data_IF_784619843018
#
_entry.id   IF_784619843018
#
_cell.length_a   1.000
_cell.length_b   1.000
_cell.length_c   1.000
_cell.angle_alpha   90.00
_cell.angle_beta   90.00
_cell.angle_gamma   90.00
#
_symmetry.space_group_name_H-M   'P 1'
#
loop_
_entity.id
_entity.type
_entity.pdbx_description
1 polymer ?
#
# COMPACT_ATOMS: atom_id res chain seq x y z
N UNK A 1 23.02 -13.49 9.69
CA UNK A 1 21.79 -12.93 10.24
C UNK A 1 20.41 -13.02 9.66
N UNK A 2 19.08 -13.74 10.26
CA UNK A 2 18.49 -14.20 9.05
C UNK A 2 17.85 -12.59 8.30
N UNK A 3 17.26 -12.67 6.86
CA UNK A 3 16.54 -11.83 6.43
C UNK A 3 14.99 -11.48 6.44
N UNK A 4 14.88 -10.13 6.79
CA UNK A 4 13.19 -10.00 6.38
C UNK A 4 12.79 -9.05 5.31
N UNK A 5 12.10 -9.37 4.69
CA UNK A 5 11.40 -8.17 3.97
C UNK A 5 9.90 -7.80 4.47
N UNK A 6 9.45 -6.48 4.67
CA UNK A 6 8.63 -6.09 5.02
C UNK A 6 7.69 -5.78 4.20
N UNK A 7 6.78 -5.21 3.69
CA UNK A 7 6.27 -5.26 2.11
C UNK A 7 4.63 -3.95 2.53
N UNK A 8 4.78 -2.94 2.74
CA UNK A 8 3.65 -2.06 3.03
C UNK A 8 2.80 -1.79 1.53
N UNK A 9 2.04 -1.53 1.02
CA UNK A 9 1.33 -1.86 0.05
C UNK A 9 0.35 -0.68 0.23
N UNK A 10 -0.57 0.04 -0.13
CA UNK A 10 -1.62 0.33 -0.22
C UNK A 10 -1.91 2.34 0.00
N UNK A 11 -3.09 3.24 0.29
CA UNK A 11 -2.96 4.13 0.48
C UNK A 11 -2.62 4.71 1.95
N UNK A 12 -1.52 5.57 1.67
CA UNK A 12 -1.55 6.46 3.51
C UNK A 12 -2.37 7.13 3.98
N UNK A 13 -2.62 6.81 4.92
CA UNK A 13 -4.22 7.96 5.60
C UNK A 13 -3.95 7.77 7.32
N UNK A 14 -3.00 7.20 7.42
CA UNK A 14 -3.11 7.14 9.22
C UNK A 14 -1.12 7.00 9.69
N UNK A 15 -0.59 7.14 8.49
CA UNK A 15 0.99 7.03 8.68
C UNK A 15 1.50 7.67 9.77
N UNK A 16 1.27 9.02 9.86
CA UNK A 16 1.59 9.73 10.68
C UNK A 16 0.77 9.51 12.48
N UNK A 17 0.39 8.52 12.37
CA UNK A 17 -0.03 7.73 13.91
C UNK A 17 0.33 6.98 14.42
N UNK A 18 1.02 5.83 13.14
CA UNK A 18 1.21 4.17 13.47
C UNK A 18 2.26 4.03 13.00
N UNK A 19 3.30 4.93 12.39
CA UNK A 19 4.76 4.60 12.21
C UNK A 19 5.52 4.53 13.37
N UNK A 20 5.34 5.36 14.72
CA UNK A 20 6.23 5.06 15.72
C UNK A 20 5.76 3.62 16.49
N UNK A 21 4.57 3.11 16.68
CA UNK A 21 4.07 2.00 16.73
C UNK A 21 4.88 1.17 16.23
N UNK A 22 4.35 1.48 14.56
CA UNK A 22 5.70 0.20 13.77
C UNK A 22 6.70 0.21 14.20
N UNK A 23 7.84 1.39 14.39
CA UNK A 23 9.21 0.88 14.90
C UNK A 23 9.66 0.69 15.72
N UNK A 24 8.69 0.93 16.95
CA UNK A 24 8.78 0.39 18.69
C UNK A 24 8.30 -0.65 19.05
N UNK A 25 7.07 -1.07 18.15
CA UNK A 25 6.85 -2.50 18.56
C UNK A 25 6.72 -3.99 17.71
N UNK A 26 7.68 -3.22 16.26
CA UNK A 26 7.77 -4.59 15.53
C UNK A 26 8.80 -4.45 14.92
N UNK A 27 9.65 -3.29 14.38
CA UNK A 27 11.20 -3.13 14.20
C UNK A 27 12.13 -3.62 15.10
N UNK A 28 12.68 -2.52 16.04
CA UNK A 28 13.26 -2.29 16.98
C UNK A 28 13.36 -3.70 17.66
N UNK A 29 12.43 -3.91 18.41
CA UNK A 29 12.57 -5.54 18.92
C UNK A 29 13.00 -6.79 17.99
N UNK A 30 12.79 -6.75 17.32
CA UNK A 30 13.14 -7.91 15.34
C UNK A 30 14.84 -7.48 15.31
N UNK A 31 15.30 -6.34 15.16
CA UNK A 31 16.59 -5.70 14.54
C UNK A 31 18.02 -6.62 15.16
N UNK A 32 18.12 -7.33 16.23
CA UNK A 32 18.54 -8.02 16.68
C UNK A 32 19.17 -9.09 15.81
N UNK A 33 18.08 -9.56 15.65
CA UNK A 33 17.80 -11.09 15.51
C UNK A 33 18.00 -11.25 13.71
N UNK A 34 17.21 -10.49 13.03
CA UNK A 34 16.86 -10.11 11.85
C UNK A 34 17.65 -8.72 11.16
N UNK A 35 18.47 -8.81 9.48
CA UNK A 35 18.42 -7.87 8.72
C UNK A 35 17.17 -7.57 8.28
N UNK A 36 16.11 -6.22 8.58
CA UNK A 36 14.88 -5.82 7.61
C UNK A 36 15.20 -4.49 6.69
N UNK A 37 14.52 -5.23 5.75
CA UNK A 37 14.34 -4.09 4.14
C UNK A 37 13.21 -3.89 4.78
N UNK A 38 12.67 -2.51 3.82
CA UNK A 38 11.74 -1.90 4.04
C UNK A 38 11.13 -2.05 2.31
N UNK A 39 10.13 -2.34 1.64
CA UNK A 39 9.47 -1.97 0.25
C UNK A 39 7.71 -1.15 0.54
N UNK A 40 8.49 -0.26 -0.37
CA UNK A 40 7.25 0.65 -0.06
C UNK A 40 6.39 0.58 -1.63
N UNK A 41 4.90 0.42 -1.39
CA UNK A 41 4.11 0.17 -2.96
C UNK A 41 3.13 1.14 -2.33
N UNK A 42 2.51 2.47 -2.60
CA UNK A 42 1.74 3.28 -2.33
C UNK A 42 1.42 4.40 -3.36
N UNK A 43 -0.11 4.77 -3.27
CA UNK A 43 -0.47 6.03 -4.36
C UNK A 43 -0.25 7.55 -3.87
N UNK A 44 0.10 7.71 -5.13
CA UNK A 44 0.28 9.61 -4.95
C UNK A 44 -1.38 10.34 -3.91
N UNK A 45 -1.82 9.08 -3.95
CA UNK A 45 -3.22 10.08 -3.13
C UNK A 45 -4.11 9.40 -1.86
N UNK A 46 -4.59 10.39 -1.10
CA UNK A 46 -5.57 9.61 -0.26
C UNK A 46 -6.85 9.57 -0.28
N UNK A 47 -7.70 9.07 0.67
CA UNK A 47 -8.86 8.93 0.73
C UNK A 47 -9.12 10.33 2.13
N UNK A 48 -10.41 11.19 2.17
CA UNK A 48 -10.50 11.86 3.17
C UNK A 48 -11.79 11.78 3.41
N UNK A 49 -11.94 11.86 4.64
CA UNK A 49 -13.75 11.77 4.64
C UNK A 49 -14.48 13.32 4.72
N UNK A 50 -15.32 13.89 4.11
CA UNK A 50 -15.82 14.67 3.73
C UNK A 50 -16.56 15.29 4.85
N UNK A 51 -16.52 17.01 5.26
CA UNK A 51 -17.01 17.66 5.93
C UNK A 51 -18.57 16.93 6.23
N UNK A 52 -18.82 16.83 7.68
CA UNK A 52 -20.31 16.53 8.01
C UNK A 52 -21.59 17.06 6.83
N UNK A 53 -21.59 17.91 6.00
CA UNK A 53 -22.26 18.73 5.71
C UNK A 53 -22.24 17.46 4.10
N UNK A 54 -21.42 17.26 3.88
CA UNK A 54 -21.10 16.76 2.48
C UNK A 54 -20.14 15.01 3.07
N UNK A 55 -20.99 14.00 3.17
CA UNK A 55 -19.47 13.10 4.32
C UNK A 55 -18.63 12.13 3.26
N UNK A 56 -19.13 12.14 2.01
CA UNK A 56 -18.67 11.14 0.60
C UNK A 56 -17.22 11.62 1.16
N UNK A 57 -16.24 10.71 0.51
CA UNK A 57 -14.92 10.31 0.74
C UNK A 57 -14.38 11.34 -0.70
N UNK A 58 -13.63 12.62 -0.23
CA UNK A 58 -12.26 12.94 -1.20
C UNK A 58 -11.63 12.83 -1.32
N UNK A 59 -10.66 12.80 -2.56
CA UNK A 59 -9.44 12.36 -3.20
C UNK A 59 -8.69 13.28 -3.05
N UNK A 60 -7.39 13.26 -2.27
CA UNK A 60 -6.63 14.08 -1.93
C UNK A 60 -5.33 13.65 -2.26
N UNK A 61 -5.24 14.64 -3.70
CA UNK A 61 -3.09 14.08 -3.88
C UNK A 61 -2.83 14.76 -2.66
N UNK A 62 -1.11 13.74 -2.84
CA UNK A 62 -0.16 13.72 -1.83
C UNK A 62 0.64 14.79 -2.25
N UNK A 63 1.56 16.00 -1.63
CA UNK A 63 2.32 16.83 -2.12
C UNK A 63 3.72 16.29 -1.91
N UNK A 64 4.87 16.80 -2.44
CA UNK A 64 6.01 16.37 -2.53
C UNK A 64 6.48 16.34 -1.33
N UNK A 65 6.19 16.83 -0.21
CA UNK A 65 7.05 17.47 1.49
C UNK A 65 6.32 16.37 1.91
N UNK A 66 5.12 15.17 2.05
CA UNK A 66 4.64 14.37 2.36
C UNK A 66 5.24 13.10 1.96
N UNK A 67 5.17 13.12 0.59
CA UNK A 67 6.03 11.82 -0.07
C UNK A 67 7.67 11.71 0.92
N UNK A 68 8.01 13.03 0.49
CA UNK A 68 9.43 12.85 1.27
C UNK A 68 9.54 12.23 2.12
N UNK A 69 8.82 13.00 3.48
CA UNK A 69 8.61 12.54 4.79
C UNK A 69 8.09 10.93 5.00
N UNK A 70 7.48 10.36 4.20
CA UNK A 70 7.10 8.94 4.41
C UNK A 70 8.35 8.42 3.52
N UNK A 71 8.87 8.62 2.64
CA UNK A 71 9.86 8.14 2.32
C UNK A 71 11.65 8.08 3.52
N UNK A 72 11.64 9.65 3.88
CA UNK A 72 11.99 9.72 5.21
C UNK A 72 12.23 8.64 6.65
N UNK A 73 10.85 8.82 6.88
CA UNK A 73 10.26 7.99 8.14
C UNK A 73 10.54 5.81 7.74
N UNK A 74 10.11 5.63 6.57
CA UNK A 74 10.22 4.28 6.22
C UNK A 74 11.76 3.92 5.92
N UNK A 75 12.08 4.37 5.70
CA UNK A 75 13.77 4.60 4.56
C UNK A 75 13.87 3.04 3.68
N UNK A 76 12.80 3.20 3.19
CA UNK A 76 12.67 1.84 2.15
C UNK A 76 13.85 1.72 1.52
N UNK A 77 14.04 0.22 1.35
CA UNK A 77 15.31 -0.05 0.39
C UNK A 77 15.01 0.18 -1.06
N UNK A 78 13.68 -0.33 -1.59
CA UNK A 78 12.74 0.27 -2.83
C UNK A 78 11.35 0.35 -2.86
N UNK A 79 11.29 1.66 -3.37
CA UNK A 79 9.63 1.87 -3.27
C UNK A 79 9.34 2.03 -4.80
N UNK A 80 7.72 2.06 -4.99
CA UNK A 80 6.75 2.86 -6.37
C UNK A 80 5.71 3.24 -5.41
N UNK A 81 5.47 4.57 -5.92
CA UNK A 81 4.52 5.58 -5.79
C UNK A 81 3.10 5.48 -7.22
N UNK A 82 2.45 4.50 -6.58
CA UNK A 82 1.46 4.65 -7.64
C UNK A 82 0.55 5.58 -8.40
N UNK A 83 0.28 6.14 -9.23
CA UNK A 83 -0.30 7.23 -9.96
C UNK A 83 -1.87 7.21 -9.92
N UNK A 84 -2.79 8.45 -9.71
CA UNK A 84 -4.14 7.54 -9.83
C UNK A 84 -5.03 7.34 -11.17
N UNK A 85 -3.84 7.80 -12.13
CA UNK A 85 -4.04 7.67 -13.83
C UNK A 85 -4.37 6.53 -14.12
N UNK A 86 -3.26 5.39 -13.42
CA UNK A 86 -2.82 3.48 -13.75
C UNK A 86 -4.46 3.40 -13.70
N UNK A 87 -4.91 3.65 -12.83
CA UNK A 87 -6.18 2.93 -12.62
C UNK A 87 -7.13 3.09 -13.74
N UNK A 88 -7.22 4.09 -15.17
CA UNK A 88 -8.11 3.88 -16.53
C UNK A 88 -6.51 3.41 -17.30
N UNK A 89 -5.63 3.42 -17.18
CA UNK A 89 -4.75 3.78 -18.65
C UNK A 89 -3.89 2.19 -18.53
N UNK A 90 -3.72 1.74 -17.11
CA UNK A 90 -2.68 0.80 -17.38
C UNK A 90 -2.50 -0.52 -17.86
N UNK A 91 -2.27 -1.25 -18.34
CA UNK A 91 -2.38 -2.65 -18.93
C UNK A 91 -2.57 -3.43 -18.05
N UNK A 92 -1.64 -3.26 -17.15
CA UNK A 92 -1.21 -4.46 -15.84
C UNK A 92 -2.22 -4.35 -14.59
N UNK A 93 -3.09 -3.08 -13.84
CA UNK A 93 -4.10 -2.86 -13.80
C UNK A 93 -4.84 -3.33 -14.16
N UNK A 94 -5.81 -3.54 -15.55
CA UNK A 94 -6.71 -4.14 -16.44
C UNK A 94 -6.44 -5.08 -16.13
N UNK A 95 -5.13 -5.94 -16.11
CA UNK A 95 -5.43 -7.38 -16.27
C UNK A 95 -5.61 -8.29 -15.01
N UNK A 96 -4.77 -7.59 -14.01
CA UNK A 96 -5.30 -7.88 -12.54
C UNK A 96 -7.04 -7.66 -12.21
N UNK A 97 -7.60 -6.65 -12.71
CA UNK A 97 -8.66 -6.21 -12.60
C UNK A 97 -9.88 -7.51 -13.06
N UNK A 98 -9.33 -8.13 -14.37
CA UNK A 98 -9.92 -9.04 -15.33
C UNK A 98 -9.85 -10.60 -14.76
N UNK A 99 -8.83 -10.55 -14.68
CA UNK A 99 -8.00 -11.96 -13.18
C UNK A 99 -9.29 -11.66 -11.78
N UNK A 100 -8.95 -11.11 -10.93
CA UNK A 100 -9.75 -10.42 -9.82
C UNK A 100 -11.45 -11.09 -10.24
N UNK A 101 -12.02 -10.53 -11.24
CA UNK A 101 -13.56 -10.75 -11.65
C UNK A 101 -13.46 -12.11 -12.13
N UNK A 102 -13.08 -12.56 -12.87
CA UNK A 102 -12.69 -13.95 -13.01
C UNK A 102 -12.70 -15.07 -11.66
N UNK A 103 -12.04 -14.82 -10.88
CA UNK A 103 -11.88 -15.73 -9.72
C UNK A 103 -12.18 -15.53 -8.36
N UNK A 104 -12.71 -14.22 -8.32
CA UNK A 104 -13.92 -13.87 -7.18
C UNK A 104 -15.29 -14.27 -7.56
N UNK A 105 -15.50 -14.81 -8.53
CA UNK A 105 -17.20 -14.71 -9.80
C UNK A 105 -17.37 -13.10 -9.58
N UNK A 106 -17.09 -11.58 -9.38
CA UNK A 106 -18.03 -10.67 -9.09
C UNK A 106 -18.25 -10.26 -10.79
N UNK A 107 -20.33 -9.58 -10.65
CA UNK A 107 -20.65 -9.51 -12.06
C UNK A 107 -20.23 -8.52 -12.05
N UNK A 108 -19.91 -8.46 -13.69
CA UNK A 108 -19.51 -7.20 -13.92
C UNK A 108 -20.75 -5.96 -14.43
N UNK A 109 -20.25 -4.76 -13.75
CA UNK A 109 -21.21 -3.69 -13.64
C UNK A 109 -21.47 -3.43 -15.31
N UNK A 110 -22.17 -2.66 -15.61
CA UNK A 110 -22.36 -2.49 -17.27
C UNK A 110 -21.89 -1.46 -17.45
N UNK A 111 -21.26 -0.27 -16.67
CA UNK A 111 -20.82 0.80 -16.46
C UNK A 111 -18.79 0.76 -16.20
N UNK A 112 -18.45 -0.95 -16.01
CA UNK A 112 -17.05 -1.26 -15.61
C UNK A 112 -17.02 -1.99 -14.13
N UNK A 113 -15.79 -0.90 -13.67
CA UNK A 113 -15.28 -1.68 -12.44
C UNK A 113 -16.56 -0.89 -11.30
N UNK A 114 -17.10 -1.80 -10.52
CA UNK A 114 -17.58 -0.52 -9.25
C UNK A 114 -17.10 -0.29 -8.44
N UNK A 115 -17.34 0.50 -7.92
CA UNK A 115 -16.59 1.03 -6.70
C UNK A 115 -15.75 0.62 -5.43
N UNK A 116 -16.30 -0.82 -4.98
CA UNK A 116 -15.78 -1.47 -3.90
C UNK A 116 -15.08 -2.60 -5.10
N UNK A 117 -15.30 -3.02 -6.16
CA UNK A 117 -14.42 -3.88 -7.30
C UNK A 117 -13.22 -2.53 -7.20
N UNK A 118 -13.02 -1.44 -7.90
CA UNK A 118 -12.19 -0.79 -7.80
C UNK A 118 -11.33 -0.53 -6.65
N UNK A 119 -11.47 -0.38 -5.63
CA UNK A 119 -11.02 -0.20 -4.50
C UNK A 119 -10.19 -1.79 -3.89
N UNK A 120 -10.98 -3.01 -4.11
CA UNK A 120 -9.83 -4.12 -4.03
C UNK A 120 -9.20 -4.35 -5.32
N UNK A 121 -9.31 -4.24 -6.54
CA UNK A 121 -8.30 -4.03 -7.49
C UNK A 121 -7.70 -3.12 -7.27
N UNK A 122 -7.48 -2.18 -6.74
CA UNK A 122 -6.43 -0.78 -6.40
C UNK A 122 -5.41 -1.74 -5.39
N UNK A 123 -5.97 -2.14 -4.76
CA UNK A 123 -5.18 -3.12 -3.42
C UNK A 123 -4.58 -3.85 -3.63
N UNK A 124 -4.83 -5.16 -4.41
CA UNK A 124 -4.19 -6.12 -4.88
C UNK A 124 -2.96 -5.50 -5.94
N UNK A 125 -3.81 -4.50 -6.40
CA UNK A 125 -2.05 -4.03 -7.67
C UNK A 125 -1.16 -3.32 -6.58
N UNK A 126 -1.55 -2.67 -5.86
CA UNK A 126 0.03 -1.84 -4.66
C UNK A 126 0.24 -3.29 -4.60
N UNK A 127 -0.03 -4.50 -3.94
CA UNK A 127 0.29 -5.13 -3.51
C UNK A 127 1.44 -6.22 -4.32
N UNK A 128 0.92 -6.53 -5.60
CA UNK A 128 1.26 -6.93 -6.88
C UNK A 128 2.94 -6.11 -7.11
N UNK A 129 3.08 -4.80 -7.00
CA UNK A 129 3.69 -3.96 -6.98
C UNK A 129 4.04 -3.73 -6.24
N UNK A 130 4.17 -3.82 -5.14
CA UNK A 130 5.20 -4.14 -3.92
C UNK A 130 5.81 -5.16 -3.66
N UNK A 131 5.27 -6.38 -3.59
CA UNK A 131 6.02 -7.67 -3.87
C UNK A 131 7.28 -7.78 -5.24
N UNK A 132 6.66 -6.89 -6.46
CA UNK A 132 7.67 -7.14 -7.55
C UNK A 132 9.08 -5.99 -7.61
N UNK A 133 9.16 -5.21 -6.29
CA UNK A 133 10.16 -4.29 -5.72
C UNK A 133 11.45 -5.60 -5.65
N UNK A 134 10.97 -6.64 -4.85
CA UNK A 134 11.40 -7.79 -3.86
C UNK A 134 12.07 -8.51 -4.93
N UNK A 135 13.83 -8.28 -5.15
CA UNK A 135 14.91 -9.29 -5.89
C UNK A 135 15.59 -10.12 -5.50
N UNK A 136 16.10 -9.99 -4.14
CA UNK A 136 16.71 -10.74 -3.50
C UNK A 136 15.61 -11.92 -2.36
N UNK A 137 16.56 -12.78 -2.30
CA UNK A 137 16.09 -13.80 -1.21
C UNK A 137 16.01 -13.53 0.26
N UNK A 138 14.75 -13.62 0.80
CA UNK A 138 14.78 -13.58 2.50
C UNK A 138 13.91 -14.82 2.90
N UNK A 139 14.04 -14.90 4.44
CA UNK A 139 13.58 -16.05 4.63
C UNK A 139 12.49 -15.82 5.02
N UNK A 140 11.92 -14.72 5.80
CA UNK A 140 10.40 -14.38 5.69
C UNK A 140 9.93 -13.43 4.56
N UNK A 141 8.96 -12.87 4.17
CA UNK A 141 8.42 -11.78 4.16
C UNK A 141 7.11 -11.57 4.33
N UNK A 142 6.88 -10.06 4.67
CA UNK A 142 5.55 -9.89 5.57
C UNK A 142 4.79 -8.62 5.39
N UNK A 143 3.82 -9.19 5.10
CA UNK A 143 2.72 -7.66 4.84
C UNK A 143 2.54 -6.83 5.63
N UNK A 144 2.41 -5.73 5.52
CA UNK A 144 2.28 -4.90 6.52
C UNK A 144 1.41 -3.56 6.18
N UNK A 145 0.36 -3.27 6.89
CA UNK A 145 -0.21 -1.95 6.60
C UNK A 145 0.06 -0.49 7.37
N UNK A 146 -0.28 0.44 6.42
CA UNK A 146 0.21 1.69 6.76
C UNK A 146 -0.92 2.66 8.31
N UNK A 147 -1.58 1.35 8.11
CA UNK A 147 -3.26 2.34 9.01
C UNK A 147 -3.32 0.97 10.22
N UNK A 148 -2.27 -0.01 10.40
CA UNK A 148 -2.52 -1.25 11.78
C UNK A 148 -1.77 -0.70 12.97
N UNK A 149 -2.30 -0.81 13.62
CA UNK A 149 -1.32 -0.87 15.09
C UNK A 149 -0.56 -1.92 15.45
N UNK A 150 0.85 -2.05 15.82
CA UNK A 150 1.21 -3.60 16.23
C UNK A 150 0.83 -3.27 17.61
N UNK A 151 0.77 -4.46 18.38
CA UNK A 151 0.42 -4.78 19.85
C UNK A 151 1.65 -4.69 20.29
N UNK A 152 1.72 -3.99 21.33
CA UNK A 152 2.86 -3.97 22.35
C UNK A 152 3.50 -5.31 22.37
#
# INVERSE_FOLDING_TARGET
>A
MKKAAIVIPGLIRTYTKTYENFFSNFISPNSSDWEIDIYLSFWDHTHMRGPASNPRMMVRKLDENEINKILQIYSPKKYTILKEYEKKNNIEFKRIANDLVKVIGMPKHPDGISLVQGAVVAQTYSWYKAFSLIEEEYNIIIKYRFDIESPP
#
